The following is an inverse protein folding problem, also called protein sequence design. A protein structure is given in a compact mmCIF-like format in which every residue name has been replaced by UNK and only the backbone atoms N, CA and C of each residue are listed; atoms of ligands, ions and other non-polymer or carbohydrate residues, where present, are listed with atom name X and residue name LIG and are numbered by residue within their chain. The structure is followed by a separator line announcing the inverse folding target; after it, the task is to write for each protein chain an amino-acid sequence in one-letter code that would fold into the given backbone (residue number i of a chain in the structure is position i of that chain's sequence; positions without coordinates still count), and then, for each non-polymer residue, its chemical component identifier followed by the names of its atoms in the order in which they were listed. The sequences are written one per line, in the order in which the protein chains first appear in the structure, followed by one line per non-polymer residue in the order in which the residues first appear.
data_IF_769520129582
#
_entry.id   IF_769520129582
#
_cell.length_a   1.000
_cell.length_b   1.000
_cell.length_c   1.000
_cell.angle_alpha   90.00
_cell.angle_beta   90.00
_cell.angle_gamma   90.00
#
_symmetry.space_group_name_H-M   'P 1'
#
loop_
_entity.id
_entity.type
_entity.pdbx_description
1 polymer ?
#
# COMPACT_ATOMS: atom_id res chain seq x y z
N UNK A 1 9.24 -8.45 -5.81
CA UNK A 1 8.47 -8.44 -4.99
C UNK A 1 7.44 -9.21 -4.94
N UNK A 2 6.72 -9.94 -4.03
CA UNK A 2 6.03 -11.15 -4.33
C UNK A 2 4.49 -10.47 -5.30
N UNK A 3 3.45 -11.31 -5.50
CA UNK A 3 2.86 -10.96 -6.87
C UNK A 3 1.39 -10.63 -5.42
N UNK A 4 1.74 -10.89 -4.63
CA UNK A 4 0.31 -10.79 -3.38
C UNK A 4 0.63 -9.01 -2.90
N UNK A 5 1.62 -8.76 -2.68
CA UNK A 5 1.81 -7.54 -2.45
C UNK A 5 1.72 -5.60 -3.08
N UNK A 6 1.29 -6.35 -4.46
CA UNK A 6 0.73 -5.66 -5.54
C UNK A 6 -0.77 -5.64 -5.69
N UNK A 7 -1.66 -6.23 -5.42
CA UNK A 7 -2.94 -6.83 -4.97
C UNK A 7 -3.19 -5.92 -3.76
N UNK A 8 -4.29 -4.92 -3.85
CA UNK A 8 -4.84 -3.88 -3.19
C UNK A 8 -6.53 -4.44 -2.61
N UNK A 9 -6.87 -4.07 -1.75
CA UNK A 9 -8.09 -4.26 -1.09
C UNK A 9 -8.33 -3.29 -0.35
N UNK A 10 -9.07 -2.49 -1.18
CA UNK A 10 -9.67 -1.10 -0.56
C UNK A 10 -11.15 -0.60 -0.32
N UNK A 11 -11.74 -0.09 0.86
CA UNK A 11 -13.13 0.48 1.12
C UNK A 11 -13.05 2.21 0.94
N UNK A 12 -14.23 1.97 -0.34
CA UNK A 12 -14.87 3.56 -1.14
C UNK A 12 -15.75 3.68 -0.17
N UNK A 13 -15.63 4.64 0.51
CA UNK A 13 -17.13 4.97 1.30
C UNK A 13 -17.81 5.88 0.34
N UNK A 14 -18.98 5.63 0.24
CA UNK A 14 -20.38 6.76 -0.54
C UNK A 14 -20.61 7.57 0.54
N UNK A 15 -21.68 9.10 0.05
CA UNK A 15 -22.20 9.15 0.48
C UNK A 15 -23.42 9.05 0.79
N UNK A 16 -24.57 8.98 2.03
CA UNK A 16 -25.80 8.40 2.06
C UNK A 16 -26.91 9.04 1.02
N UNK A 17 -26.33 10.25 0.36
CA UNK A 17 -26.95 11.07 -0.75
C UNK A 17 -25.83 10.94 -2.03
N UNK A 18 -26.69 10.70 -3.41
CA UNK A 18 -28.32 10.12 -3.31
C UNK A 18 -27.92 8.75 -3.34
N UNK A 19 -29.40 7.72 -3.05
CA UNK A 19 -29.32 6.52 -2.79
C UNK A 19 -29.54 6.09 -4.07
N UNK A 20 -29.03 4.75 -3.90
CA UNK A 20 -28.33 3.69 -4.76
C UNK A 20 -27.18 3.75 -5.82
N UNK A 21 -26.31 4.40 -5.12
CA UNK A 21 -25.27 4.56 -5.68
C UNK A 21 -23.95 3.88 -5.72
N UNK A 22 -24.12 2.86 -4.26
CA UNK A 22 -23.53 1.42 -4.54
C UNK A 22 -23.85 0.66 -5.55
N UNK A 23 -24.70 0.65 -5.90
CA UNK A 23 -25.26 -0.27 -6.86
C UNK A 23 -24.99 0.05 -8.30
N UNK A 24 -24.72 1.87 -8.53
CA UNK A 24 -24.50 2.22 -9.71
C UNK A 24 -23.23 1.97 -10.02
N UNK A 25 -22.35 2.18 -9.29
CA UNK A 25 -20.81 2.11 -8.97
C UNK A 25 -20.15 1.18 -9.51
N UNK A 26 -20.90 -0.38 -8.44
CA UNK A 26 -20.83 -1.30 -8.83
C UNK A 26 -20.70 -1.42 -10.70
N UNK A 27 -22.11 -1.29 -11.04
CA UNK A 27 -22.31 -1.53 -13.23
C UNK A 27 -21.31 -0.38 -12.96
N UNK A 28 -21.02 0.57 -12.71
CA UNK A 28 -19.62 1.13 -13.38
C UNK A 28 -18.66 0.48 -13.41
N UNK A 29 -18.05 -0.03 -12.48
CA UNK A 29 -16.63 -0.65 -12.10
C UNK A 29 -16.90 -2.26 -12.87
N UNK A 30 -18.34 -2.98 -12.98
CA UNK A 30 -17.80 -4.42 -13.49
C UNK A 30 -17.15 -4.77 -15.11
N UNK A 31 -17.48 -3.78 -15.78
CA UNK A 31 -16.92 -3.61 -16.97
C UNK A 31 -14.86 -3.38 -16.78
N UNK A 32 -14.76 -3.41 -15.69
CA UNK A 32 -12.82 -2.21 -15.84
C UNK A 32 -11.86 -3.97 -15.87
N UNK A 33 -10.91 -4.56 -16.75
CA UNK A 33 -9.86 -5.51 -16.69
C UNK A 33 -9.49 -5.10 -15.19
N UNK A 34 -9.24 -6.66 -14.73
CA UNK A 34 -8.33 -6.32 -13.63
C UNK A 34 -8.66 -5.91 -12.36
N UNK A 35 -9.93 -5.11 -11.93
CA UNK A 35 -10.54 -4.65 -11.16
C UNK A 35 -11.76 -5.87 -10.58
N UNK A 36 -12.07 -5.85 -9.48
CA UNK A 36 -13.35 -6.44 -8.92
C UNK A 36 -13.90 -5.91 -7.95
N UNK A 37 -14.65 -5.25 -7.85
CA UNK A 37 -15.80 -4.78 -7.06
C UNK A 37 -16.84 -5.24 -6.37
N UNK A 38 -17.54 -5.33 -5.21
CA UNK A 38 -18.23 -5.43 -4.29
C UNK A 38 -18.86 -4.90 -3.46
N UNK A 39 -20.09 -5.20 -3.35
CA UNK A 39 -20.69 -3.90 -1.86
C UNK A 39 -20.10 -4.45 -0.49
N UNK A 40 -20.06 -3.53 0.15
CA UNK A 40 -19.40 -3.44 1.68
C UNK A 40 -20.61 -3.94 2.83
N UNK A 41 -20.08 -4.42 3.92
CA UNK A 41 -20.81 -4.71 4.67
C UNK A 41 -22.22 -3.59 5.29
N UNK A 42 -22.15 -2.36 4.78
CA UNK A 42 -22.28 -1.49 5.08
C UNK A 42 -22.82 -0.64 4.12
N UNK A 43 -24.24 0.12 3.87
CA UNK A 43 -24.84 0.03 2.45
C UNK A 43 -24.71 1.76 2.10
N UNK A 44 -23.42 2.09 2.14
CA UNK A 44 -22.61 2.85 1.58
C UNK A 44 -21.20 2.72 1.20
N UNK A 45 -21.18 1.56 1.40
CA UNK A 45 -19.77 1.04 0.94
C UNK A 45 -19.70 0.37 0.12
N UNK A 46 -18.41 0.41 -0.65
CA UNK A 46 -17.83 -0.11 -2.07
C UNK A 46 -16.14 -0.88 -1.84
N UNK A 47 -16.23 -2.47 -2.10
CA UNK A 47 -15.31 -2.79 -1.21
C UNK A 47 -14.49 -3.00 -3.03
N UNK A 48 -13.28 -2.69 -3.41
CA UNK A 48 -12.35 -2.86 -4.54
C UNK A 48 -11.08 -3.39 -4.36
N UNK A 49 -11.25 -4.72 -4.83
CA UNK A 49 -9.84 -5.04 -5.26
C UNK A 49 -8.89 -5.22 -6.59
N UNK A 50 -7.97 -4.20 -6.62
CA UNK A 50 -7.49 -4.30 -8.03
C UNK A 50 -5.79 -4.24 -7.80
N UNK A 51 -4.75 -4.35 -9.26
CA UNK A 51 -3.09 -4.15 -8.83
C UNK A 51 -3.28 -2.65 -9.11
N UNK A 52 -2.06 -2.57 -8.02
CA UNK A 52 -1.48 -1.16 -7.56
C UNK A 52 -0.63 -0.73 -8.93
N UNK A 53 -0.45 -1.21 -9.74
CA UNK A 53 0.26 -1.33 -10.74
C UNK A 53 -0.50 -0.67 -11.94
N UNK A 54 -1.71 -1.16 -12.41
CA UNK A 54 -2.98 -1.10 -13.25
C UNK A 54 -3.70 0.54 -12.55
N UNK A 55 -4.17 0.23 -11.62
CA UNK A 55 -5.03 1.62 -10.65
C UNK A 55 -4.57 1.62 -9.55
N UNK A 56 -4.89 3.02 -9.60
CA UNK A 56 -4.84 3.99 -7.56
C UNK A 56 -6.15 4.14 -7.06
N UNK A 57 -6.04 3.83 -6.12
CA UNK A 57 -7.55 4.27 -5.02
C UNK A 57 -7.89 6.03 -5.59
N UNK A 58 -6.84 6.76 -5.76
CA UNK A 58 -6.93 8.11 -5.60
C UNK A 58 -7.86 8.38 -7.58
N UNK A 59 -7.46 6.93 -8.28
CA UNK A 59 -7.90 7.13 -9.91
C UNK A 59 -9.15 6.74 -9.79
N UNK A 60 -9.55 5.90 -8.81
CA UNK A 60 -11.02 5.11 -9.04
C UNK A 60 -11.76 6.17 -8.66
N UNK A 61 -11.44 7.03 -6.63
CA UNK A 61 -12.22 7.99 -6.76
C UNK A 61 -12.35 9.42 -7.32
N UNK A 62 -11.51 9.94 -8.40
CA UNK A 62 -11.99 10.78 -8.76
C UNK A 62 -12.33 10.63 -10.32
N UNK A 63 -12.60 9.01 -10.73
CA UNK A 63 -13.17 8.87 -11.51
C UNK A 63 -14.69 8.57 -11.29
N UNK A 64 -14.87 7.97 -10.13
CA UNK A 64 -16.39 8.12 -9.52
C UNK A 64 -16.59 9.48 -9.33
N UNK A 65 -15.91 10.70 -8.64
CA UNK A 65 -16.50 11.17 -8.14
C UNK A 65 -16.79 12.78 -10.05
N UNK A 66 -16.32 12.86 -10.59
CA UNK A 66 -16.38 12.81 -12.10
C UNK A 66 -17.46 12.47 -12.93
N UNK A 67 -17.50 10.86 -12.63
CA UNK A 67 -19.27 10.52 -13.01
C UNK A 67 -20.15 11.07 -12.09
N UNK A 68 -20.57 11.98 -11.09
CA UNK A 68 -21.00 12.66 -9.92
C UNK A 68 -21.52 11.48 -9.24
N UNK A 69 -20.51 10.42 -8.35
CA UNK A 69 -20.52 9.83 -7.48
C UNK A 69 -20.24 11.28 -5.93
N UNK A 70 -20.73 10.97 -4.83
CA UNK A 70 -20.35 11.22 -3.67
C UNK A 70 -19.55 10.57 -2.73
N UNK A 71 -18.47 10.58 -2.06
CA UNK A 71 -17.42 10.19 -1.32
C UNK A 71 -17.76 10.80 -0.39
N UNK A 72 -17.91 9.95 0.94
CA UNK A 72 -17.70 10.65 2.27
C UNK A 72 -16.68 11.93 2.11
N UNK A 73 -17.27 13.21 2.62
CA UNK A 73 -15.84 13.72 3.13
C UNK A 73 -15.67 13.88 4.39
N UNK A 74 -15.81 13.18 5.31
CA UNK A 74 -15.79 12.96 6.62
C UNK A 74 -14.32 13.43 7.01
N UNK A 75 -13.75 13.93 7.87
CA UNK A 75 -12.18 14.25 8.43
C UNK A 75 -11.68 12.37 8.22
N UNK A 76 -12.27 11.84 8.94
CA UNK A 76 -11.79 10.47 9.24
C UNK A 76 -11.20 9.88 7.83
N UNK A 77 -12.27 9.66 7.24
CA UNK A 77 -12.49 9.90 5.54
C UNK A 77 -11.33 10.14 4.64
N UNK A 78 -11.04 11.24 4.84
CA UNK A 78 -10.13 12.15 4.12
C UNK A 78 -8.65 11.50 4.36
N UNK A 79 -7.93 11.50 6.24
CA UNK A 79 -7.38 10.90 6.63
C UNK A 79 -6.51 9.76 5.54
N UNK A 80 -7.87 8.53 5.92
CA UNK A 80 -7.62 7.30 5.51
C UNK A 80 -7.29 7.31 4.33
N UNK A 81 -7.77 7.88 3.40
CA UNK A 81 -7.61 7.94 2.23
C UNK A 81 -6.66 8.63 1.48
N UNK A 82 -5.85 9.84 2.13
CA UNK A 82 -4.69 10.41 1.57
C UNK A 82 -3.37 10.08 2.19
N UNK A 83 -3.77 8.81 3.24
CA UNK A 83 -2.76 8.11 3.79
C UNK A 83 -2.43 6.71 2.45
N UNK A 84 -3.72 6.13 2.66
CA UNK A 84 -3.87 5.19 0.76
C UNK A 84 -3.11 6.01 0.09
N UNK A 85 -3.70 6.88 -0.73
CA UNK A 85 -2.84 7.43 -1.94
C UNK A 85 -1.27 7.61 -1.58
N UNK A 86 -1.00 8.24 -0.71
CA UNK A 86 0.47 8.20 -0.57
C UNK A 86 1.31 6.92 -0.14
N UNK A 87 0.86 5.70 0.24
CA UNK A 87 1.28 4.43 0.30
C UNK A 87 1.50 4.07 -0.93
N UNK A 88 -0.02 3.60 -1.82
CA UNK A 88 0.39 3.89 -2.93
C UNK A 88 1.39 4.06 -4.29
N UNK A 89 1.28 5.67 -3.91
CA UNK A 89 2.01 6.55 -4.74
C UNK A 89 3.70 6.02 -4.70
N UNK A 90 4.05 6.00 -3.10
CA UNK A 90 5.05 5.39 -3.14
C UNK A 90 5.59 3.91 -3.25
N UNK A 91 4.67 3.08 -3.31
CA UNK A 91 5.06 1.74 -3.49
C UNK A 91 5.06 1.97 -5.11
N UNK A 92 4.29 2.27 -5.84
CA UNK A 92 4.22 2.63 -7.54
C UNK A 92 5.78 3.39 -8.01
N UNK A 93 6.24 4.35 -7.47
CA UNK A 93 7.83 4.48 -7.57
C UNK A 93 8.69 4.05 -7.07
N UNK A 94 8.87 2.98 -5.95
CA UNK A 94 9.64 2.13 -5.85
C UNK A 94 9.63 0.56 -6.64
N UNK A 95 8.41 0.44 -7.18
CA UNK A 95 8.21 -0.43 -8.43
C UNK A 95 8.91 -0.21 -9.80
N UNK A 96 8.80 1.15 -9.62
CA UNK A 96 9.47 1.82 -11.09
C UNK A 96 10.99 2.00 -11.06
N UNK A 97 11.53 2.51 -9.57
CA UNK A 97 12.74 2.49 -9.20
C UNK A 97 14.10 1.30 -9.68
N UNK A 98 13.29 -0.13 -9.27
CA UNK A 98 13.77 -1.08 -9.35
C UNK A 98 14.95 -0.80 -8.50
N UNK A 99 15.62 -2.10 -8.24
CA UNK A 99 16.71 -2.78 -7.16
C UNK A 99 17.24 -1.39 -6.58
N UNK A 100 17.76 -1.13 -5.49
CA UNK A 100 18.95 0.15 -5.26
C UNK A 100 20.04 -0.46 -5.89
N UNK A 101 21.38 0.50 -6.09
CA UNK A 101 22.06 -0.41 -7.08
C UNK A 101 23.42 -1.05 -5.52
N UNK A 102 23.23 -2.57 -5.88
CA UNK A 102 23.74 -3.71 -5.12
C UNK A 102 25.43 -2.91 -4.56
N UNK A 103 25.62 -1.81 -5.29
CA UNK A 103 27.29 -1.17 -4.36
C UNK A 103 27.00 -0.73 -2.95
N UNK A 104 25.75 0.31 -2.99
CA UNK A 104 25.47 0.47 -1.63
C UNK A 104 24.77 -0.35 -0.26
N UNK A 105 25.15 -1.57 -0.74
CA UNK A 105 25.17 -2.63 0.44
C UNK A 105 26.36 -3.15 0.66
N UNK A 106 27.43 -3.30 -0.07
CA UNK A 106 28.24 -4.00 0.13
C UNK A 106 29.25 -3.09 1.08
N UNK A 107 29.06 -1.60 0.43
CA UNK A 107 29.79 -0.50 1.99
C UNK A 107 29.12 -0.34 2.86
N UNK A 108 27.79 -0.58 2.77
CA UNK A 108 26.86 -0.95 3.98
C UNK A 108 27.56 -2.38 4.88
N UNK A 109 27.51 -3.18 4.40
CA UNK A 109 27.89 -4.63 5.05
C UNK A 109 29.38 -4.45 5.27
N UNK A 110 30.78 -4.08 4.69
CA UNK A 110 31.73 -3.88 4.90
C UNK A 110 32.01 -2.55 5.78
N UNK A 111 30.56 -1.84 6.13
CA UNK A 111 31.18 -0.29 7.57
C UNK A 111 30.71 -1.05 8.37
N UNK A 112 29.41 -1.89 8.47
CA UNK A 112 28.81 -2.89 9.43
C UNK A 112 30.32 -3.91 10.15
N UNK A 113 30.79 -4.64 9.25
CA UNK A 113 31.80 -5.12 9.87
C UNK A 113 32.99 -4.45 10.72
N UNK A 114 33.38 -3.16 10.33
CA UNK A 114 34.24 -2.49 10.41
C UNK A 114 33.88 -2.09 12.06
N UNK A 115 32.57 -2.33 12.12
CA UNK A 115 31.74 -1.16 13.68
C UNK A 115 32.22 -2.78 15.01
N UNK A 116 32.93 -2.16 15.87
CA UNK A 116 33.27 -2.55 17.12
C UNK A 116 31.83 -3.13 17.78
N UNK A 117 31.36 -3.92 17.60
CA UNK A 117 29.76 -4.79 18.19
C UNK A 117 30.71 -5.27 19.60
N UNK A 118 30.31 -4.71 20.71
CA UNK A 118 30.75 -5.28 21.63
C UNK A 118 30.41 -6.55 22.13
N UNK A 119 29.75 -7.34 20.95
CA UNK A 119 29.73 -9.07 20.84
C UNK A 119 30.91 -9.86 20.54
N UNK A 120 32.32 -9.16 20.09
CA UNK A 120 33.34 -9.80 19.58
C UNK A 120 33.86 -10.15 20.89
N UNK A 121 33.79 -11.29 22.06
CA UNK A 121 34.65 -11.64 22.76
C UNK A 121 36.36 -11.74 22.08
N UNK A 122 36.79 -10.85 21.79
CA UNK A 122 38.03 -10.66 21.87
C UNK A 122 39.42 -11.88 22.91
N UNK A 123 38.55 -12.10 23.99
CA UNK A 123 39.21 -13.18 24.99
C UNK A 123 39.74 -14.72 24.24
N UNK A 124 41.03 -14.73 24.27
CA UNK A 124 41.65 -15.83 24.34
C UNK A 124 41.01 -17.04 24.53
N UNK A 125 41.47 -18.20 23.74
CA UNK A 125 40.40 -19.53 24.50
C UNK A 125 41.42 -19.83 26.06
N UNK A 126 43.09 -19.39 25.67
CA UNK A 126 43.45 -19.87 26.98
C UNK A 126 43.39 -19.00 28.08
N UNK A 127 42.23 -17.93 28.22
CA UNK A 127 42.10 -17.01 29.22
C UNK A 127 40.40 -17.51 29.50
N UNK A 128 39.78 -18.32 28.65
CA UNK A 128 37.98 -18.85 29.06
C UNK A 128 38.47 -20.03 30.28
N UNK A 129 39.21 -20.47 30.62
CA UNK A 129 39.52 -22.08 31.74
C UNK A 129 39.76 -21.80 33.08
N UNK A 130 40.22 -20.35 33.16
CA UNK A 130 40.95 -19.79 34.74
C UNK A 130 39.36 -19.70 35.55
N UNK A 131 39.05 -20.06 36.55
CA UNK A 131 38.15 -20.15 37.54
C UNK A 131 38.61 -19.75 38.97
#
# INVERSE_FOLDING_TARGET
MRPCDLEKDREIVLHDLPSGQVERALSLLEGMDGLTAVAGPAPNQLRVRYNVCEYTLEGLESALSSQGFHLDNSLLSKIKRALAYFCESVQRRNIAANEPDIKSQQAFVKVYEKHLHGDRDETPEEWRGYK
#
